data_IF_705135822297
#
_entry.id   IF_705135822297
#
_cell.length_a   1.000
_cell.length_b   1.000
_cell.length_c   1.000
_cell.angle_alpha   90.00
_cell.angle_beta   90.00
_cell.angle_gamma   90.00
#
_symmetry.space_group_name_H-M   'P 1'
#
loop_
_entity.id
_entity.type
_entity.pdbx_description
1 polymer ?
#
# COMPACT_ATOMS: atom_id res chain seq x y z
N UNK A 1 -14.01 -5.89 -5.08
CA UNK A 1 -13.10 -5.14 -5.98
C UNK A 1 -13.37 -3.36 -5.97
N UNK A 2 -12.65 -2.53 -5.24
CA UNK A 2 -12.74 -0.88 -5.38
C UNK A 2 -11.70 -0.44 -6.13
N UNK A 3 -12.02 0.52 -7.09
CA UNK A 3 -11.49 1.13 -7.55
C UNK A 3 -11.12 2.93 -7.04
N UNK A 4 -9.41 3.06 -6.57
CA UNK A 4 -9.15 4.07 -5.72
C UNK A 4 -8.33 4.87 -6.79
N UNK A 5 -8.46 6.04 -6.65
CA UNK A 5 -7.63 6.91 -7.39
C UNK A 5 -6.69 7.86 -7.00
N UNK A 6 -5.29 7.82 -7.02
CA UNK A 6 -4.06 8.08 -6.16
C UNK A 6 -3.40 9.48 -7.19
N UNK A 7 -3.10 10.36 -7.22
CA UNK A 7 -1.89 11.43 -8.14
C UNK A 7 -2.26 10.56 -9.35
N UNK A 8 -3.20 10.81 -9.85
CA UNK A 8 -3.58 10.30 -11.34
C UNK A 8 -3.16 8.99 -12.23
N UNK A 9 -3.14 7.87 -10.77
CA UNK A 9 -2.95 6.30 -10.54
C UNK A 9 -4.38 5.75 -10.41
N UNK A 10 -4.97 5.04 -10.89
CA UNK A 10 -5.99 4.16 -10.10
C UNK A 10 -5.48 2.50 -9.59
N UNK A 11 -5.57 2.38 -8.06
CA UNK A 11 -5.60 1.19 -7.72
C UNK A 11 -7.06 0.19 -7.77
N UNK A 12 -6.71 -0.78 -7.83
CA UNK A 12 -8.02 -1.94 -7.81
C UNK A 12 -7.24 -3.20 -6.23
N UNK A 13 -8.73 -2.79 -5.70
CA UNK A 13 -8.33 -3.27 -3.89
C UNK A 13 -9.58 -4.31 -4.19
N UNK A 14 -9.24 -5.57 -3.92
CA UNK A 14 -10.13 -6.41 -3.28
C UNK A 14 -10.02 -6.91 -2.10
N UNK A 15 -11.19 -6.95 -1.41
CA UNK A 15 -11.49 -7.46 -0.61
C UNK A 15 -11.90 -9.24 -0.22
N UNK A 16 -11.09 -9.77 0.95
CA UNK A 16 -11.28 -11.00 1.02
C UNK A 16 -12.42 -11.06 2.50
N UNK A 17 -13.49 -11.04 2.54
CA UNK A 17 -14.07 -11.33 4.00
C UNK A 17 -14.21 -12.86 4.30
N UNK A 18 -13.77 -13.39 3.18
CA UNK A 18 -13.10 -14.66 4.06
C UNK A 18 -11.94 -14.54 5.47
N UNK A 19 -11.53 -13.86 5.09
CA UNK A 19 -10.11 -13.52 6.36
C UNK A 19 -10.63 -12.44 7.46
N UNK A 20 -11.36 -12.88 7.88
CA UNK A 20 -12.03 -12.02 8.80
C UNK A 20 -12.09 -10.43 9.21
N UNK A 21 -11.31 -9.37 10.05
CA UNK A 21 -11.06 -8.02 9.97
C UNK A 21 -10.18 -7.96 8.79
N UNK A 22 -8.89 -9.15 8.69
CA UNK A 22 -7.87 -8.38 8.35
C UNK A 22 -8.03 -8.32 6.16
N UNK A 23 -8.82 -8.72 5.96
CA UNK A 23 -9.41 -8.56 4.84
C UNK A 23 -10.48 -7.94 4.26
N UNK A 24 -10.47 -6.65 5.00
CA UNK A 24 -11.13 -5.69 4.81
C UNK A 24 -10.85 -4.32 4.65
N UNK A 25 -11.12 -3.46 3.17
CA UNK A 25 -10.50 -1.94 3.16
C UNK A 25 -11.15 -1.36 4.35
N UNK A 26 -10.31 -0.71 5.18
CA UNK A 26 -10.82 0.23 6.36
C UNK A 26 -10.45 1.51 6.20
N UNK A 27 -11.17 2.44 6.35
CA UNK A 27 -11.44 4.06 6.85
C UNK A 27 -10.11 4.41 7.01
N UNK A 28 -9.46 3.86 8.32
CA UNK A 28 -8.43 4.59 8.45
C UNK A 28 -6.96 4.13 7.76
N UNK A 29 -6.95 3.17 6.65
CA UNK A 29 -6.35 2.80 5.91
C UNK A 29 -6.56 3.79 4.48
N UNK A 30 -7.67 4.17 3.97
CA UNK A 30 -8.22 5.08 2.80
C UNK A 30 -7.49 6.60 3.15
N UNK A 31 -8.02 6.81 4.68
CA UNK A 31 -7.17 8.60 5.58
C UNK A 31 -5.89 8.42 5.47
N UNK A 32 -5.18 7.04 5.80
CA UNK A 32 -3.76 7.40 5.50
C UNK A 32 -3.31 7.59 4.38
N UNK A 33 -3.81 6.86 3.65
CA UNK A 33 -3.33 6.86 1.75
C UNK A 33 -4.02 8.43 1.37
N UNK A 34 -4.73 8.92 1.51
CA UNK A 34 -4.82 10.16 1.18
C UNK A 34 -4.15 11.51 1.47
N UNK A 35 -3.85 11.10 3.00
CA UNK A 35 -2.80 11.83 3.78
C UNK A 35 -1.30 11.85 3.15
N UNK A 36 -0.71 10.15 2.65
CA UNK A 36 0.08 10.60 1.72
C UNK A 36 0.44 11.41 0.42
N UNK A 37 -0.98 11.39 -0.24
CA UNK A 37 -1.25 11.49 -1.72
C UNK A 37 -1.04 13.44 -1.52
N UNK A 38 -1.74 13.97 -0.14
CA UNK A 38 -1.39 15.45 0.29
C UNK A 38 -0.28 15.82 0.54
N UNK A 39 0.20 14.92 1.48
CA UNK A 39 2.15 15.21 1.28
C UNK A 39 2.66 15.58 0.35
N UNK A 40 2.68 14.67 -0.66
CA UNK A 40 3.16 14.51 -2.14
C UNK A 40 3.06 15.89 -2.85
N UNK A 41 1.72 16.28 -2.95
CA UNK A 41 1.22 17.16 -3.52
C UNK A 41 1.25 19.02 -3.14
N UNK A 42 1.40 18.90 -1.72
CA UNK A 42 2.16 19.70 -0.89
C UNK A 42 3.62 19.64 -1.42
N UNK A 43 4.25 19.29 -0.88
CA UNK A 43 5.77 19.21 -1.29
C UNK A 43 5.71 19.91 -3.00
N UNK A 44 5.27 19.24 -4.07
CA UNK A 44 5.50 19.40 -5.01
C UNK A 44 4.59 21.03 -5.89
N UNK A 45 3.74 22.06 -4.98
CA UNK A 45 3.84 22.79 -4.90
C UNK A 45 4.50 23.74 -4.21
N UNK A 46 4.92 23.32 -3.15
CA UNK A 46 6.21 24.26 -2.47
C UNK A 46 7.52 23.86 -2.79
N UNK A 47 7.89 22.89 -3.95
CA UNK A 47 8.97 23.03 -4.43
C UNK A 47 9.83 22.34 -3.99
N UNK A 48 9.78 21.48 -3.06
CA UNK A 48 10.39 20.61 -1.88
C UNK A 48 10.76 19.05 -2.17
N UNK A 49 11.37 18.30 -1.67
CA UNK A 49 11.40 17.28 -2.20
C UNK A 49 10.74 15.90 -1.70
N UNK A 50 10.40 15.30 -2.77
CA UNK A 50 9.35 14.72 -2.83
C UNK A 50 9.05 13.30 -1.20
N UNK A 51 8.25 13.64 -0.39
CA UNK A 51 8.75 12.50 1.04
C UNK A 51 9.01 11.41 1.06
N UNK A 52 8.68 10.13 -0.04
CA UNK A 52 8.87 8.59 -0.42
C UNK A 52 9.27 8.80 -1.56
N UNK A 53 10.24 9.50 -1.94
CA UNK A 53 10.73 9.00 -3.23
C UNK A 53 12.07 8.62 -3.02
N UNK A 54 12.40 7.30 -3.34
CA UNK A 54 13.61 6.74 -2.79
C UNK A 54 13.50 6.18 -1.23
N UNK A 55 12.46 5.99 -0.79
CA UNK A 55 12.72 5.74 0.83
C UNK A 55 12.00 4.03 0.48
N UNK A 56 12.60 3.51 1.91
CA UNK A 56 12.24 1.67 2.36
C UNK A 56 11.63 2.49 3.24
N UNK A 57 10.29 1.74 2.93
CA UNK A 57 9.06 1.74 3.75
C UNK A 57 8.78 0.65 4.13
N UNK A 58 7.97 0.19 5.35
CA UNK A 58 7.73 -0.96 5.91
C UNK A 58 6.33 -0.28 6.23
N UNK A 59 5.38 -1.89 6.25
CA UNK A 59 4.14 -1.36 6.76
C UNK A 59 3.41 -2.36 7.78
N UNK A 60 2.79 -2.42 9.07
CA UNK A 60 2.68 -3.22 9.19
C UNK A 60 1.12 -3.70 9.36
N UNK A 61 0.19 -4.79 9.65
CA UNK A 61 -0.75 -4.75 9.55
C UNK A 61 -1.49 -4.09 8.12
N UNK A 62 -1.03 -4.48 6.71
CA UNK A 62 -1.40 -3.44 5.72
C UNK A 62 -2.92 -3.99 5.36
N UNK A 63 -3.16 -5.05 5.90
CA UNK A 63 -4.51 -5.72 5.31
C UNK A 63 -4.88 -6.12 4.06
N UNK A 64 -5.60 -4.62 3.32
CA UNK A 64 -5.97 -5.11 1.93
C UNK A 64 -4.48 -4.18 0.75
N UNK A 65 -3.94 -3.43 1.71
CA UNK A 65 -2.31 -2.96 0.84
C UNK A 65 -2.62 -1.62 0.79
N UNK A 66 -3.36 -0.91 0.69
CA UNK A 66 -3.54 -0.06 0.58
C UNK A 66 -2.88 1.92 0.52
N UNK A 67 -2.51 1.64 2.04
CA UNK A 67 -1.53 2.66 2.35
C UNK A 67 -0.16 2.29 1.98
N UNK A 68 0.79 1.36 1.80
CA UNK A 68 1.74 0.86 1.50
C UNK A 68 1.62 1.04 -0.30
N UNK A 69 0.76 0.88 -1.14
CA UNK A 69 0.28 0.52 -2.36
C UNK A 69 0.40 2.38 -2.70
N UNK A 70 -0.55 3.49 -2.48
CA UNK A 70 0.21 4.49 -2.34
C UNK A 70 1.51 5.24 -1.91
N UNK A 71 2.17 4.88 -1.01
CA UNK A 71 3.56 4.92 -0.76
C UNK A 71 4.20 4.49 -2.18
N UNK A 72 3.94 3.08 -2.69
CA UNK A 72 4.62 2.59 -3.84
C UNK A 72 4.42 3.51 -4.95
N UNK A 73 3.12 4.06 -5.39
CA UNK A 73 3.40 4.91 -6.29
C UNK A 73 3.72 6.61 -6.06
N UNK A 74 4.04 6.73 -4.68
CA UNK A 74 4.57 7.91 -4.62
C UNK A 74 6.20 7.96 -4.63
N UNK A 75 7.06 6.22 -5.08
CA UNK A 75 8.26 5.88 -5.18
C UNK A 75 8.50 5.60 -4.44
N UNK A 76 8.52 4.74 -3.02
CA UNK A 76 8.48 4.19 -2.19
C UNK A 76 9.17 2.86 -2.43
N UNK A 77 9.81 2.14 -1.77
CA UNK A 77 10.47 1.03 -1.36
C UNK A 77 9.06 0.15 -0.81
N UNK A 78 8.63 -0.92 -0.95
CA UNK A 78 7.83 -1.02 0.28
C UNK A 78 7.72 -2.62 0.20
N UNK A 79 7.76 -2.90 2.21
CA UNK A 79 7.73 -4.18 2.60
C UNK A 79 6.31 -4.17 3.10
N UNK A 80 5.41 -4.94 2.82
CA UNK A 80 4.01 -5.16 3.06
C UNK A 80 4.14 -6.22 4.18
N UNK A 81 3.59 -6.40 5.13
CA UNK A 81 3.26 -6.97 6.27
C UNK A 81 2.09 -7.80 6.67
N UNK A 82 1.13 -8.56 7.17
CA UNK A 82 0.46 -8.70 7.75
C UNK A 82 0.40 -10.34 8.45
N UNK A 83 -0.38 -10.98 8.83
CA UNK A 83 -0.65 -12.44 9.67
C UNK A 83 -0.91 -13.27 8.40
N UNK A 84 -0.58 -14.80 8.59
CA UNK A 84 -0.04 -15.55 7.97
C UNK A 84 -1.72 -15.57 6.52
N UNK A 85 -3.08 -15.53 7.87
CA UNK A 85 -4.22 -15.21 6.74
C UNK A 85 -4.82 -14.68 5.87
N UNK A 86 -3.41 -13.18 5.96
CA UNK A 86 -3.76 -11.61 5.58
C UNK A 86 -3.24 -12.07 4.10
N UNK A 87 -2.32 -12.40 4.28
CA UNK A 87 -0.95 -12.28 3.42
C UNK A 87 -1.49 -12.70 1.84
N UNK A 88 -2.23 -13.80 1.57
CA UNK A 88 -2.80 -14.29 0.10
C UNK A 88 -3.35 -13.17 -0.25
N UNK A 89 -4.86 -12.92 0.15
CA UNK A 89 -5.02 -11.49 -0.55
C UNK A 89 -4.35 -9.92 -0.47
N UNK A 90 -3.76 -9.57 0.35
CA UNK A 90 -2.35 -8.22 0.32
C UNK A 90 -1.89 -9.28 -0.87
N UNK A 91 -1.04 -10.49 -0.89
CA UNK A 91 -0.11 -10.67 -2.33
C UNK A 91 -0.87 -10.36 -3.57
N UNK A 92 -1.94 -10.99 -3.80
CA UNK A 92 -2.94 -10.35 -4.97
C UNK A 92 -2.98 -9.55 -5.23
N UNK A 93 -3.19 -8.05 -3.84
CA UNK A 93 -3.73 -6.73 -4.13
C UNK A 93 -2.18 -6.32 -4.68
N UNK A 94 -1.09 -6.53 -3.98
CA UNK A 94 -0.12 -6.20 -4.56
C UNK A 94 1.34 -5.57 -5.46
N UNK A 95 0.46 -7.73 -6.21
CA UNK A 95 1.10 -7.88 -7.61
C UNK A 95 0.54 -7.33 -8.53
N UNK A 96 -0.75 -7.64 -8.12
CA UNK A 96 -1.74 -6.66 -9.25
C UNK A 96 -1.49 -5.72 -9.65
N UNK A 97 -1.70 -4.51 -8.44
CA UNK A 97 -1.46 -3.16 -8.79
C UNK A 97 -0.04 -2.87 -9.32
N UNK A 98 0.85 -3.56 -8.60
CA UNK A 98 2.87 -3.53 -9.00
C UNK A 98 2.84 -3.57 -10.70
N UNK A 99 2.30 -4.56 -11.06
CA UNK A 99 2.16 -4.86 -12.40
C UNK A 99 1.27 -3.99 -13.49
N UNK A 100 -0.04 -3.73 -12.95
CA UNK A 100 -0.66 -2.88 -14.03
C UNK A 100 0.04 -1.27 -14.00
N UNK A 101 0.67 -0.69 -12.60
CA UNK A 101 0.89 0.54 -13.11
C UNK A 101 2.93 0.80 -13.31
N UNK A 102 3.10 -0.63 -13.77
CA UNK A 102 4.43 -0.93 -14.31
C UNK A 102 5.65 -0.53 -13.20
N UNK A 103 5.07 -0.90 -11.98
CA UNK A 103 5.85 -0.19 -10.66
C UNK A 103 7.09 -1.20 -10.81
N UNK A 104 8.46 -0.82 -10.35
CA UNK A 104 9.48 -1.48 -10.74
C UNK A 104 9.74 -2.89 -9.04
N UNK A 105 9.22 -3.82 -9.80
CA UNK A 105 8.47 -5.00 -8.78
C UNK A 105 9.72 -5.80 -7.81
N UNK A 106 10.91 -5.24 -7.44
CA UNK A 106 11.95 -5.82 -6.74
C UNK A 106 11.76 -4.72 -5.71
N UNK A 107 10.86 -3.47 -5.93
CA UNK A 107 10.73 -2.64 -4.64
C UNK A 107 10.04 -2.96 -4.15
N UNK A 108 9.07 -3.85 -4.06
CA UNK A 108 8.08 -4.01 -3.36
C UNK A 108 7.70 -6.03 -2.82
N UNK A 109 7.82 -6.22 -1.32
CA UNK A 109 7.61 -7.56 -1.24
C UNK A 109 6.60 -7.74 0.34
N UNK A 110 5.65 -8.65 -0.35
CA UNK A 110 5.00 -9.11 1.17
C UNK A 110 4.91 -10.41 2.05
N UNK A 111 5.18 -10.27 2.97
CA UNK A 111 5.63 -11.05 4.01
C UNK A 111 4.95 -10.99 5.17
N UNK A 112 4.49 -12.29 5.51
CA UNK A 112 4.05 -12.88 7.10
C UNK A 112 4.88 -12.11 8.02
N UNK A 113 4.03 -11.46 8.73
CA UNK A 113 4.72 -11.23 10.05
C UNK A 113 3.16 -11.18 10.90
N UNK A 114 3.56 -12.10 12.58
CA UNK A 114 2.60 -11.96 13.84
C UNK A 114 3.30 -10.63 14.54
N UNK A 115 2.55 -9.97 14.94
CA UNK A 115 2.97 -8.69 16.26
C UNK A 115 3.37 -9.23 16.92
N UNK A 116 4.49 -9.31 17.43
CA UNK A 116 5.19 -9.70 18.57
C UNK A 116 5.55 -11.21 18.87
N UNK A 117 5.59 -12.12 17.64
CA UNK A 117 6.98 -12.71 17.99
C UNK A 117 8.01 -12.94 17.67
N UNK A 118 8.64 -13.50 17.92
CA UNK A 118 10.68 -13.71 18.03
C UNK A 118 10.85 -13.62 16.91
#
# INVERSE_FOLDING_TARGET
MHELEFCHKTLFIWEDWRQDIGGKLWTPGLLMAHFLAYLHDLAAHSHLRAPFENKTVLEFGSGCGVTGLVAAILGARVTFTDLPCVVPNLRLNVEFNVQHLNLPAEHHSVVEHVWGSP
#
